data_IF_591367452255
#
_entry.id   IF_591367452255
#
_cell.length_a   1.000
_cell.length_b   1.000
_cell.length_c   1.000
_cell.angle_alpha   90.00
_cell.angle_beta   90.00
_cell.angle_gamma   90.00
#
_symmetry.space_group_name_H-M   'P 1'
#
loop_
_entity.id
_entity.type
_entity.pdbx_description
1 polymer ?
#
# COMPACT_ATOMS: atom_id res chain seq x y z
N UNK A 1 -7.95 -53.40 -9.94
CA UNK A 1 -7.03 -52.40 -9.74
C UNK A 1 -7.10 -51.39 -10.50
N UNK A 2 -7.36 -50.21 -9.69
CA UNK A 2 -7.43 -48.41 -10.55
C UNK A 2 -6.11 -48.23 -11.00
N UNK A 3 -6.60 -47.83 -12.20
CA UNK A 3 -4.84 -46.77 -12.87
C UNK A 3 -4.61 -45.86 -11.75
N UNK A 4 -5.29 -45.31 -11.14
CA UNK A 4 -4.96 -44.17 -10.01
C UNK A 4 -4.11 -45.01 -8.90
N UNK A 5 -4.88 -46.15 -7.88
CA UNK A 5 -3.86 -46.91 -7.13
C UNK A 5 -2.99 -47.56 -7.36
N UNK A 6 -2.48 -47.67 -9.15
CA UNK A 6 -0.81 -47.96 -9.65
C UNK A 6 -0.21 -46.51 -9.73
N UNK A 7 -0.45 -45.58 -9.93
CA UNK A 7 0.53 -44.50 -9.99
C UNK A 7 0.72 -44.00 -8.32
N UNK A 8 -0.38 -44.08 -7.49
CA UNK A 8 -0.23 -43.69 -6.19
C UNK A 8 1.04 -44.87 -5.48
N UNK A 9 1.16 -46.13 -5.56
CA UNK A 9 2.44 -47.03 -5.09
C UNK A 9 3.30 -46.62 -6.46
N UNK A 10 3.07 -46.04 -7.48
CA UNK A 10 4.44 -45.77 -8.41
C UNK A 10 5.29 -44.58 -7.88
N UNK A 11 4.28 -43.43 -7.10
CA UNK A 11 4.65 -42.42 -6.75
C UNK A 11 5.72 -42.57 -5.21
N UNK A 12 5.05 -43.63 -4.16
CA UNK A 12 5.38 -44.16 -3.32
C UNK A 12 6.92 -44.35 -3.10
N UNK A 13 6.81 -45.46 -3.81
CA UNK A 13 8.13 -46.51 -4.37
C UNK A 13 9.72 -45.26 -4.46
N UNK A 14 8.73 -44.01 -5.44
CA UNK A 14 10.07 -43.32 -6.10
C UNK A 14 10.44 -42.36 -4.95
N UNK A 15 9.47 -41.98 -4.02
CA UNK A 15 9.83 -41.25 -2.77
C UNK A 15 10.63 -41.67 -1.78
N UNK A 16 10.62 -42.88 -1.99
CA UNK A 16 11.17 -44.08 -0.82
C UNK A 16 12.81 -43.86 -1.48
N UNK A 17 12.95 -44.32 -2.54
CA UNK A 17 13.87 -44.65 -3.39
C UNK A 17 14.81 -43.16 -3.04
N UNK A 18 14.24 -42.32 -3.33
CA UNK A 18 14.66 -40.39 -3.48
C UNK A 18 15.30 -40.69 -2.07
N UNK A 19 14.88 -41.02 -0.86
CA UNK A 19 15.11 -41.13 0.89
C UNK A 19 15.87 -41.92 0.78
N UNK A 20 16.49 -42.98 0.54
CA UNK A 20 17.23 -44.23 0.58
C UNK A 20 18.55 -43.35 -0.15
N UNK A 21 18.51 -43.00 -1.23
CA UNK A 21 19.41 -42.98 -1.92
C UNK A 21 20.54 -41.39 -1.92
N UNK A 22 20.10 -40.76 -0.85
CA UNK A 22 20.95 -39.53 -0.65
C UNK A 22 21.78 -39.52 0.51
N UNK A 23 22.98 -39.79 0.36
CA UNK A 23 23.51 -39.83 1.46
C UNK A 23 24.03 -38.30 1.93
N UNK A 24 23.81 -38.23 3.04
CA UNK A 24 24.41 -36.69 3.81
C UNK A 24 22.96 -35.89 3.65
N UNK A 25 21.93 -35.44 4.41
CA UNK A 25 20.63 -34.91 4.06
C UNK A 25 21.24 -33.53 3.70
N UNK A 26 22.02 -32.90 3.02
CA UNK A 26 21.99 -31.83 2.37
C UNK A 26 20.99 -31.24 1.96
N UNK A 27 19.86 -31.11 2.86
CA UNK A 27 18.56 -30.14 2.12
C UNK A 27 18.88 -29.00 2.39
N UNK A 28 19.69 -28.16 0.84
CA UNK A 28 19.41 -27.04 0.71
C UNK A 28 18.55 -26.20 1.16
N UNK A 29 18.18 -25.97 2.16
CA UNK A 29 17.63 -24.89 2.16
C UNK A 29 17.22 -23.92 1.43
N UNK A 30 16.35 -24.19 -0.18
CA UNK A 30 16.35 -23.10 -1.27
C UNK A 30 15.49 -22.39 -0.21
N UNK A 31 16.27 -21.38 0.07
CA UNK A 31 15.58 -19.79 0.69
C UNK A 31 14.60 -19.17 -0.26
N UNK A 32 13.17 -19.42 -0.18
CA UNK A 32 12.82 -18.92 -1.43
C UNK A 32 13.22 -17.59 -1.62
N UNK A 33 13.31 -16.83 -3.16
CA UNK A 33 13.54 -15.48 -2.91
C UNK A 33 12.56 -15.03 -2.52
N UNK A 34 12.36 -13.74 -1.18
CA UNK A 34 11.66 -13.30 -0.44
C UNK A 34 10.31 -12.85 -1.22
N UNK A 35 9.35 -13.57 -1.18
CA UNK A 35 8.22 -13.11 -1.92
C UNK A 35 8.10 -11.76 -1.75
N UNK A 36 8.53 -10.96 -2.91
CA UNK A 36 7.94 -9.31 -2.28
C UNK A 36 6.64 -8.95 -3.32
N UNK A 37 5.97 -8.52 -2.51
CA UNK A 37 4.39 -7.96 -2.74
C UNK A 37 4.69 -6.65 -3.95
N UNK A 38 4.32 -7.86 -5.12
CA UNK A 38 4.62 -6.87 -6.55
C UNK A 38 3.69 -5.83 -6.60
N UNK A 39 2.42 -5.73 -5.75
CA UNK A 39 1.35 -4.70 -5.62
C UNK A 39 2.05 -2.83 -4.98
N UNK A 40 2.90 -3.74 -4.07
CA UNK A 40 3.61 -2.02 -3.50
C UNK A 40 5.30 -2.32 -3.79
N UNK A 41 5.88 -3.32 -4.15
CA UNK A 41 7.39 -3.01 -3.84
C UNK A 41 7.91 -2.25 -4.85
N UNK A 42 6.74 -1.56 -5.96
CA UNK A 42 7.29 0.24 -6.73
C UNK A 42 7.75 1.26 -5.73
N UNK A 43 7.40 0.82 -4.51
CA UNK A 43 7.64 1.93 -3.57
C UNK A 43 9.14 1.81 -3.50
N UNK A 44 9.95 0.65 -3.49
CA UNK A 44 11.51 0.44 -3.44
C UNK A 44 12.29 1.23 -4.61
N UNK A 45 11.53 1.46 -5.70
CA UNK A 45 12.33 2.28 -6.56
C UNK A 45 13.06 3.27 -6.42
N UNK A 46 14.36 3.92 -7.08
CA UNK A 46 14.96 5.03 -6.62
C UNK A 46 14.31 5.79 -7.60
N UNK A 47 14.11 6.68 -7.48
CA UNK A 47 13.32 7.91 -7.70
C UNK A 47 11.42 8.03 -7.65
N UNK A 48 10.76 7.66 -6.95
CA UNK A 48 9.62 7.31 -6.86
C UNK A 48 9.00 8.62 -6.09
N UNK A 49 10.14 8.49 -5.49
CA UNK A 49 9.52 10.28 -4.38
C UNK A 49 9.51 11.02 -4.97
N UNK A 50 10.21 11.43 -5.73
CA UNK A 50 10.57 12.49 -6.57
C UNK A 50 9.58 12.69 -7.51
N UNK A 51 9.31 11.10 -8.40
CA UNK A 51 7.68 11.30 -9.48
C UNK A 51 6.88 11.58 -8.21
N UNK A 52 6.56 11.45 -7.28
CA UNK A 52 5.28 11.64 -5.99
C UNK A 52 5.16 12.84 -6.30
N UNK A 53 6.54 13.94 -5.76
CA UNK A 53 6.60 15.55 -5.66
C UNK A 53 6.44 15.74 -6.87
N UNK A 54 6.93 15.40 -7.86
CA UNK A 54 6.64 15.82 -9.56
C UNK A 54 4.98 15.88 -9.64
N UNK A 55 4.98 14.58 -9.98
CA UNK A 55 2.96 14.67 -9.77
C UNK A 55 1.90 15.99 -8.83
N UNK A 56 2.56 15.95 -7.57
CA UNK A 56 1.93 17.17 -7.17
C UNK A 56 2.50 18.62 -7.67
N UNK A 57 3.23 18.91 -7.70
CA UNK A 57 3.51 19.55 -8.58
C UNK A 57 2.70 20.29 -9.88
N UNK A 58 2.98 19.07 -10.94
CA UNK A 58 2.45 19.07 -11.71
C UNK A 58 0.51 19.41 -12.23
N UNK A 59 0.38 18.78 -11.17
CA UNK A 59 -1.09 18.80 -10.60
C UNK A 59 -1.55 20.20 -9.88
N UNK A 60 -0.96 20.59 -9.33
CA UNK A 60 -0.68 22.45 -8.93
C UNK A 60 -0.62 23.17 -9.92
N UNK A 61 0.24 23.01 -10.85
CA UNK A 61 0.54 23.78 -11.78
C UNK A 61 -0.86 23.57 -13.06
N UNK A 62 -1.24 22.35 -13.18
CA UNK A 62 -2.88 22.21 -14.12
C UNK A 62 -3.82 22.57 -13.28
N UNK A 63 -3.89 22.41 -12.15
CA UNK A 63 -5.21 23.29 -11.76
C UNK A 63 -4.91 24.75 -11.72
N UNK A 64 -3.84 25.01 -11.49
CA UNK A 64 -3.83 27.04 -11.35
C UNK A 64 -3.95 27.47 -12.48
N UNK A 65 -3.57 26.66 -13.94
CA UNK A 65 -3.70 26.70 -15.26
C UNK A 65 -5.53 26.98 -16.01
N UNK A 66 -5.74 25.46 -15.40
CA UNK A 66 -7.22 25.25 -15.74
C UNK A 66 -8.19 26.14 -15.57
N UNK A 67 -8.28 26.39 -13.91
CA UNK A 67 -9.08 27.11 -13.07
C UNK A 67 -8.66 28.60 -13.04
N UNK A 68 -7.63 28.90 -13.10
CA UNK A 68 -7.13 30.28 -13.72
C UNK A 68 -7.50 30.87 -11.87
N UNK A 69 -7.51 30.16 -11.01
CA UNK A 69 -7.85 30.24 -9.54
C UNK A 69 -6.25 30.94 -9.08
N UNK A 70 -6.40 31.61 -7.59
CA UNK A 70 -5.41 31.60 -6.96
C UNK A 70 -4.73 30.78 -6.43
N UNK A 71 -3.40 31.09 -6.19
CA UNK A 71 -2.25 30.06 -5.91
C UNK A 71 -2.75 29.39 -4.37
N UNK A 72 -3.40 29.76 -3.42
CA UNK A 72 -4.02 29.25 -2.44
C UNK A 72 -5.37 28.01 -2.32
N UNK A 73 -6.36 28.79 -3.07
CA UNK A 73 -7.30 27.66 -3.89
C UNK A 73 -6.69 26.79 -4.49
N UNK A 74 -5.50 26.81 -5.25
CA UNK A 74 -5.12 25.49 -6.17
C UNK A 74 -4.29 24.58 -4.80
N UNK A 75 -3.77 25.14 -4.21
CA UNK A 75 -3.45 24.30 -2.56
C UNK A 75 -4.68 23.21 -2.16
N UNK A 76 -5.24 24.16 -1.69
CA UNK A 76 -6.76 23.79 -1.68
C UNK A 76 -6.87 22.23 -2.18
N UNK A 77 -7.55 22.44 -3.22
CA UNK A 77 -7.51 21.76 -4.50
C UNK A 77 -6.79 20.50 -4.41
N UNK A 78 -5.53 20.83 -4.40
CA UNK A 78 -4.25 19.53 -4.77
C UNK A 78 -4.78 18.94 -2.92
N UNK A 79 -4.62 19.56 -2.28
CA UNK A 79 -4.78 18.96 -0.91
C UNK A 79 -6.08 17.98 -0.66
N UNK A 80 -7.02 18.18 -0.85
CA UNK A 80 -8.22 17.43 -1.46
C UNK A 80 -8.45 16.67 -2.00
N UNK A 81 -7.90 16.16 -3.30
CA UNK A 81 -7.86 15.57 -4.43
C UNK A 81 -6.88 14.78 -4.05
N UNK A 82 -5.81 15.03 -3.42
CA UNK A 82 -4.59 14.28 -3.28
C UNK A 82 -5.26 13.51 -1.73
N UNK A 83 -6.07 13.66 -0.89
CA UNK A 83 -6.70 13.07 0.06
C UNK A 83 -7.77 11.98 -0.59
N UNK A 84 -8.38 12.35 -1.53
CA UNK A 84 -9.76 11.70 -2.21
C UNK A 84 -9.23 10.19 -2.54
N UNK A 85 -7.94 10.83 -3.35
CA UNK A 85 -7.46 9.83 -4.38
C UNK A 85 -6.33 8.36 -2.90
N UNK A 86 -5.69 9.62 -2.55
CA UNK A 86 -4.71 8.33 -1.39
C UNK A 86 -5.68 7.51 -0.47
N UNK A 87 -6.79 7.75 -0.19
CA UNK A 87 -7.02 7.40 0.77
C UNK A 87 -7.81 6.11 0.42
N UNK A 88 -8.92 6.23 -0.96
CA UNK A 88 -9.38 4.95 -1.71
C UNK A 88 -8.31 4.13 -1.74
N UNK A 89 -7.14 4.81 -2.81
CA UNK A 89 -6.01 3.51 -3.19
C UNK A 89 -5.32 2.88 -1.69
N UNK A 90 -5.17 3.36 -0.83
CA UNK A 90 -4.23 3.23 0.35
C UNK A 90 -5.32 2.62 1.46
N UNK A 91 -5.79 3.02 1.88
CA UNK A 91 -6.98 2.53 2.73
C UNK A 91 -8.30 1.59 2.69
N UNK A 92 -8.78 2.27 1.30
CA UNK A 92 -9.63 1.37 1.07
C UNK A 92 -9.75 0.43 -0.06
N UNK A 93 -9.02 0.55 -1.23
CA UNK A 93 -8.52 -0.85 -1.90
C UNK A 93 -8.13 -2.16 -1.24
N UNK A 94 -8.62 -3.40 -1.22
CA UNK A 94 -7.70 -5.00 -0.81
C UNK A 94 -7.32 -5.45 -1.80
N UNK A 95 -6.18 -6.68 -1.47
CA UNK A 95 -6.22 -7.34 -2.32
C UNK A 95 -4.82 -6.69 -3.17
N UNK A 96 -4.66 -8.00 -4.43
CA UNK A 96 -3.49 -7.33 -5.87
C UNK A 96 -4.53 -8.02 -6.59
N UNK A 97 -3.60 -7.39 -7.92
CA UNK A 97 -4.34 -8.26 -9.43
C UNK A 97 -3.60 -9.65 -9.78
N UNK A 98 -2.28 -9.94 -9.07
CA UNK A 98 -1.45 -10.93 -9.18
C UNK A 98 -1.57 -12.13 -8.48
N UNK A 99 -1.65 -13.32 -9.32
CA UNK A 99 -2.14 -14.23 -9.15
C UNK A 99 -0.84 -15.08 -8.15
N UNK A 100 0.01 -15.26 -8.17
CA UNK A 100 1.07 -15.38 -7.60
C UNK A 100 1.19 -15.40 -5.72
N UNK A 101 0.54 -14.37 -5.55
CA UNK A 101 0.55 -13.77 -4.49
C UNK A 101 -0.77 -15.10 -3.53
N UNK A 102 -0.66 -15.89 -4.24
CA UNK A 102 -2.00 -17.21 -3.69
C UNK A 102 -2.92 -16.53 -2.49
N UNK A 103 -3.42 -15.48 -2.93
CA UNK A 103 -4.82 -14.65 -1.96
C UNK A 103 -4.07 -14.11 -0.34
N UNK A 104 -2.76 -14.32 -0.42
CA UNK A 104 -2.13 -13.63 0.66
C UNK A 104 -2.67 -12.16 1.29
N UNK A 105 -2.63 -11.84 0.50
CA UNK A 105 -2.90 -10.14 0.33
C UNK A 105 -4.35 -9.61 0.16
N UNK A 106 -5.43 -10.40 -0.07
CA UNK A 106 -7.01 -10.30 -0.19
C UNK A 106 -7.71 -9.41 0.64
N UNK A 107 -7.03 -9.83 2.08
CA UNK A 107 -8.17 -8.80 2.73
C UNK A 107 -7.16 -7.91 3.34
N UNK A 108 -5.88 -7.44 2.62
CA UNK A 108 -5.20 -6.55 3.11
C UNK A 108 -5.35 -5.53 2.53
N UNK A 109 -5.79 -3.86 2.92
CA UNK A 109 -5.29 -2.50 2.04
C UNK A 109 -3.86 -2.33 1.21
N UNK A 110 -3.85 -1.58 0.21
CA UNK A 110 -2.35 -1.71 -0.07
C UNK A 110 -1.53 -0.97 1.26
N UNK A 111 -2.14 0.31 2.11
CA UNK A 111 -1.28 0.61 3.06
C UNK A 111 -0.78 -0.37 4.04
N UNK A 112 -1.43 -1.38 4.17
CA UNK A 112 -1.10 -2.80 5.15
C UNK A 112 0.02 -3.51 4.58
N UNK A 113 -0.11 -3.17 2.86
CA UNK A 113 1.05 -4.42 1.71
C UNK A 113 2.41 -3.44 2.10
N UNK A 114 2.38 -2.06 1.77
CA UNK A 114 3.69 -1.45 1.89
C UNK A 114 4.54 -2.07 2.69
N UNK A 115 5.26 -2.08 1.96
CA UNK A 115 7.06 -2.41 3.01
C UNK A 115 6.98 -3.34 3.68
N UNK A 116 5.61 -4.98 3.33
CA UNK A 116 5.65 -5.61 3.47
C UNK A 116 5.27 -5.71 4.75
N UNK A 117 4.30 -4.81 5.44
CA UNK A 117 3.17 -3.90 6.03
C UNK A 117 4.21 -3.59 7.86
N UNK A 118 5.49 -3.62 7.34
CA UNK A 118 6.99 -3.04 8.37
C UNK A 118 6.10 -2.09 9.00
N UNK A 119 5.67 -1.55 10.24
CA UNK A 119 5.69 -0.03 10.41
C UNK A 119 7.27 0.97 10.25
N UNK A 120 6.66 3.03 10.23
CA UNK A 120 7.55 3.60 10.41
C UNK A 120 8.64 3.37 9.47
N UNK A 121 8.73 2.54 8.48
CA UNK A 121 9.89 2.35 7.44
C UNK A 121 10.14 3.97 6.63
N UNK A 122 11.31 4.14 5.80
CA UNK A 122 11.25 5.16 5.30
C UNK A 122 10.45 5.77 4.29
N UNK A 123 9.33 4.91 2.95
CA UNK A 123 8.07 5.08 2.63
C UNK A 123 7.03 5.41 3.58
N UNK A 124 6.93 4.73 4.56
CA UNK A 124 5.48 5.39 5.29
C UNK A 124 5.88 6.76 5.97
N UNK A 125 6.99 6.81 6.42
CA UNK A 125 7.37 8.30 7.03
C UNK A 125 6.79 9.37 5.88
N UNK A 126 7.70 8.83 4.63
CA UNK A 126 7.17 9.76 3.24
C UNK A 126 5.84 10.06 3.12
N UNK A 127 5.65 8.93 3.04
CA UNK A 127 3.84 8.62 2.61
C UNK A 127 2.73 9.34 3.73
N UNK A 128 3.36 9.70 5.02
CA UNK A 128 2.68 10.20 5.86
C UNK A 128 3.25 11.54 6.40
N UNK A 129 4.29 12.11 5.88
CA UNK A 129 4.92 13.35 5.72
C UNK A 129 4.48 14.20 4.50
N UNK A 130 4.36 13.85 3.31
CA UNK A 130 3.22 14.52 2.27
C UNK A 130 2.22 15.06 2.76
N UNK A 131 0.81 14.89 3.25
CA UNK A 131 -0.72 15.30 3.37
C UNK A 131 -0.45 16.27 4.85
N UNK A 132 0.66 15.86 5.42
CA UNK A 132 1.08 17.43 6.04
C UNK A 132 1.74 18.54 5.81
N UNK A 133 2.81 17.97 4.96
CA UNK A 133 3.11 19.10 4.17
C UNK A 133 2.28 19.95 3.37
N UNK A 134 1.29 19.36 2.41
CA UNK A 134 0.44 19.36 1.87
C UNK A 134 -0.65 20.69 2.86
N UNK A 135 -1.42 20.23 3.80
CA UNK A 135 -2.08 20.82 4.70
C UNK A 135 -0.85 22.29 4.98
N UNK A 136 -0.03 22.20 5.34
CA UNK A 136 0.26 23.44 6.02
C UNK A 136 0.67 24.57 4.62
N UNK A 137 1.06 23.77 3.77
CA UNK A 137 1.09 24.82 2.32
C UNK A 137 -0.04 25.40 1.72
N UNK A 138 -1.39 24.73 1.87
CA UNK A 138 -2.60 24.88 1.54
C UNK A 138 -3.20 26.19 2.58
N UNK A 139 -3.00 25.82 3.91
CA UNK A 139 -3.63 26.71 5.12
C UNK A 139 -2.95 27.78 5.13
N UNK A 140 -1.56 27.72 5.06
CA UNK A 140 -0.52 29.39 5.16
C UNK A 140 -0.75 30.07 3.57
N UNK A 141 -1.28 29.70 2.24
CA UNK A 141 -1.41 30.05 1.54
C UNK A 141 -3.16 30.71 1.57
N UNK A 142 -3.83 30.13 2.25
CA UNK A 142 -5.06 30.84 2.27
C UNK A 142 -5.29 31.63 3.15
N UNK A 143 -4.38 32.21 4.00
CA UNK A 143 -4.08 32.92 5.22
C UNK A 143 -5.45 32.27 6.28
N UNK A 144 -5.11 31.14 6.60
CA UNK A 144 -5.58 30.28 7.63
C UNK A 144 -7.42 30.35 7.79
N UNK A 145 -7.99 31.03 6.51
CA UNK A 145 -9.59 31.92 5.97
C UNK A 145 -10.24 30.54 6.00
N UNK A 146 -11.46 30.27 6.93
CA UNK A 146 -12.35 29.63 6.56
C UNK A 146 -13.53 30.13 4.94
N UNK A 147 -13.48 28.72 4.15
CA UNK A 147 -13.80 27.17 4.91
C UNK A 147 -12.25 26.35 4.33
N UNK A 148 -11.84 26.94 3.75
CA UNK A 148 -10.36 26.29 3.44
C UNK A 148 -9.42 25.65 4.73
N UNK A 149 -8.96 26.42 5.56
CA UNK A 149 -8.73 25.67 6.52
C UNK A 149 -9.23 24.46 7.24
N UNK A 150 -10.51 24.64 7.58
CA UNK A 150 -11.56 23.74 8.06
C UNK A 150 -11.73 22.40 7.50
N UNK A 151 -11.61 22.40 5.81
CA UNK A 151 -11.90 21.60 5.09
C UNK A 151 -10.08 20.72 4.68
N UNK A 152 -9.27 21.84 4.96
CA UNK A 152 -7.96 20.98 5.08
C UNK A 152 -7.69 20.39 6.29
N UNK A 153 -8.37 20.83 7.75
CA UNK A 153 -8.07 19.85 8.03
C UNK A 153 -8.48 18.58 8.49
N UNK A 154 -9.54 18.60 8.60
CA UNK A 154 -10.71 17.39 8.52
C UNK A 154 -9.90 15.99 7.64
N UNK A 155 -9.44 16.68 6.41
CA UNK A 155 -8.64 16.13 5.49
C UNK A 155 -7.43 15.07 6.18
N UNK A 156 -6.52 15.97 6.52
CA UNK A 156 -5.14 15.65 7.05
C UNK A 156 -5.12 14.91 8.17
N UNK A 157 -6.50 15.11 9.28
CA UNK A 157 -6.65 14.78 10.19
C UNK A 157 -7.08 13.11 10.24
N UNK A 158 -8.83 13.08 9.11
CA UNK A 158 -8.37 11.68 8.61
C UNK A 158 -7.36 10.53 8.13
N UNK A 159 -6.87 11.41 7.05
CA UNK A 159 -5.74 10.75 6.51
C UNK A 159 -4.42 10.13 7.49
N UNK A 160 -3.86 11.01 8.43
CA UNK A 160 -2.63 11.17 9.27
C UNK A 160 -3.53 9.58 10.03
N UNK A 161 -4.89 10.02 11.00
CA UNK A 161 -5.12 9.28 11.60
C UNK A 161 -4.67 7.68 10.77
N UNK A 162 -5.21 7.23 9.65
CA UNK A 162 -5.22 6.18 9.25
C UNK A 162 -4.25 5.72 8.61
N UNK A 163 -2.72 6.27 8.77
CA UNK A 163 -1.66 6.13 8.35
C UNK A 163 -0.97 5.47 9.89
N UNK A 164 -1.48 5.68 10.85
CA UNK A 164 -0.81 5.23 11.94
C UNK A 164 -0.73 3.93 12.26
N UNK A 165 0.59 3.26 13.06
CA UNK A 165 0.52 2.09 13.51
C UNK A 165 -0.05 1.07 14.22
N UNK A 166 -1.18 1.84 14.80
CA UNK A 166 -2.49 1.11 15.58
C UNK A 166 -3.69 0.95 14.82
N UNK A 167 -3.51 1.87 13.41
CA UNK A 167 -4.72 1.18 12.43
C UNK A 167 -4.76 0.46 11.91
N UNK A 168 -3.25 -0.09 11.84
CA UNK A 168 -2.79 -1.89 10.80
C UNK A 168 -4.22 -2.51 11.25
N UNK A 169 -4.39 -3.50 10.35
CA UNK A 169 -5.92 -4.45 10.38
C UNK A 169 -6.98 -3.74 11.00
N UNK A 170 -6.51 -2.55 11.36
CA UNK A 170 -8.09 -1.98 12.16
C UNK A 170 -9.46 -1.10 11.56
N UNK A 171 -10.46 -1.59 11.22
CA UNK A 171 -11.40 -1.28 10.27
C UNK A 171 -12.21 -0.48 11.88
N UNK A 172 -12.75 0.92 11.40
CA UNK A 172 -13.59 1.81 12.28
C UNK A 172 -14.42 1.09 11.94
N UNK A 173 -15.30 1.10 13.12
CA UNK A 173 -16.96 0.21 13.12
C UNK A 173 -17.24 -0.78 12.17
N UNK A 174 -15.83 -1.59 11.74
CA UNK A 174 -16.23 -2.41 11.24
C UNK A 174 -16.19 -2.49 9.68
N UNK A 175 -16.20 -1.39 9.03
CA UNK A 175 -16.81 -1.04 7.48
C UNK A 175 -15.58 -1.69 6.89
N UNK A 176 -15.85 -2.15 5.69
CA UNK A 176 -14.70 -3.42 4.97
C UNK A 176 -14.23 -3.79 5.54
N UNK A 177 -14.28 -4.75 7.10
CA UNK A 177 -14.07 -5.56 7.61
C UNK A 177 -13.86 -6.86 6.65
N UNK A 178 -12.44 -7.67 6.41
CA UNK A 178 -13.23 -9.35 5.59
C UNK A 178 -12.26 -10.18 6.91
N UNK A 179 -12.55 -9.79 8.22
CA UNK A 179 -11.52 -10.74 9.40
C UNK A 179 -13.14 -11.29 10.34
N UNK A 180 -12.48 -12.81 10.33
CA UNK A 180 -13.42 -13.17 10.84
C UNK A 180 -13.80 -12.90 12.29
N UNK A 181 -14.99 -11.79 12.45
CA UNK A 181 -15.10 -11.28 14.04
C UNK A 181 -15.47 -12.86 15.04
#
# INVERSE_FOLDING_TARGET
MSMAEGLLHRWGRSAEELVETVPGGLYVKVVPPPDTNKNTSWFQYPGIWTTYILIILFSWLAIVSAFRCDAGTAWTVVNLVHFAVTYRFFHWKKGTPFAEDQGDYGKLTWWEQVDDGRQLTRNRKFLTVVPVVLYLIASHTTDYRNPNLFLNTIAVCWLVIAKFPNMHRVRIFGINSDYDT
#
